data_IF_955231565036
#
_entry.id   IF_955231565036
#
_cell.length_a   1.000
_cell.length_b   1.000
_cell.length_c   1.000
_cell.angle_alpha   90.00
_cell.angle_beta   90.00
_cell.angle_gamma   90.00
#
_symmetry.space_group_name_H-M   'P 1'
#
loop_
_entity.id
_entity.type
_entity.pdbx_description
1 polymer ?
#
# COMPACT_ATOMS: atom_id res chain seq x y z
N UNK A 1 3.71 -8.15 -9.80
CA UNK A 1 4.88 -7.09 -10.44
C UNK A 1 3.80 -6.23 -11.22
N UNK A 2 3.42 -4.73 -10.49
CA UNK A 2 3.30 -3.78 -11.28
C UNK A 2 4.03 -2.60 -11.79
N UNK A 3 4.04 -2.36 -12.86
CA UNK A 3 4.81 -1.34 -13.53
C UNK A 3 4.00 -0.01 -13.95
N UNK A 4 4.23 0.99 -13.90
CA UNK A 4 3.85 2.30 -14.30
C UNK A 4 4.65 3.45 -14.63
N UNK A 5 4.86 3.95 -16.32
CA UNK A 5 5.69 4.69 -16.64
C UNK A 5 4.95 5.91 -17.21
N UNK A 6 5.14 7.40 -16.71
CA UNK A 6 4.65 8.50 -17.52
C UNK A 6 5.45 9.21 -18.05
N UNK A 7 5.40 9.51 -19.75
CA UNK A 7 6.10 10.14 -19.97
C UNK A 7 5.31 11.82 -20.49
N UNK A 8 5.97 13.12 -20.20
CA UNK A 8 5.37 14.61 -19.85
C UNK A 8 6.29 14.77 -20.86
N UNK A 9 5.66 15.85 -21.91
CA UNK A 9 6.34 16.92 -22.62
C UNK A 9 5.76 18.11 -22.75
N UNK A 10 6.14 19.21 -23.12
CA UNK A 10 5.63 20.67 -23.10
C UNK A 10 6.45 21.13 -23.41
N UNK A 11 5.60 22.22 -24.70
CA UNK A 11 6.59 22.92 -25.11
C UNK A 11 5.74 24.28 -25.04
N UNK A 12 6.47 25.26 -24.38
CA UNK A 12 5.75 27.18 -24.35
C UNK A 12 6.10 27.52 -25.61
N UNK A 13 4.99 28.17 -25.97
CA UNK A 13 5.60 29.03 -27.33
C UNK A 13 6.34 30.44 -27.03
N UNK A 14 6.92 31.45 -27.81
CA UNK A 14 7.04 32.30 -27.03
C UNK A 14 6.59 33.91 -27.75
N UNK A 15 5.37 32.90 -28.30
CA UNK A 15 4.18 34.17 -28.84
C UNK A 15 3.53 33.97 -27.99
N UNK A 16 3.39 33.07 -26.85
CA UNK A 16 1.61 32.91 -26.22
C UNK A 16 2.38 33.36 -25.18
N UNK A 17 1.06 34.31 -24.67
CA UNK A 17 1.26 35.84 -23.32
C UNK A 17 2.23 34.74 -22.04
N UNK A 18 2.82 33.85 -21.90
CA UNK A 18 3.08 33.05 -20.75
C UNK A 18 4.73 33.36 -21.17
N UNK A 19 5.09 33.36 -22.17
CA UNK A 19 6.28 33.54 -23.12
C UNK A 19 7.29 34.88 -23.38
N UNK A 20 6.65 36.09 -22.69
CA UNK A 20 6.90 36.99 -22.81
C UNK A 20 8.11 37.44 -22.53
N UNK A 21 8.71 37.54 -23.26
CA UNK A 21 10.50 37.84 -22.63
C UNK A 21 11.35 36.55 -22.64
N UNK A 22 10.81 35.54 -23.53
CA UNK A 22 11.18 34.01 -23.35
C UNK A 22 11.67 33.26 -24.79
N UNK A 23 12.59 32.88 -25.59
CA UNK A 23 12.77 32.55 -26.78
C UNK A 23 12.10 31.13 -26.67
N UNK A 24 11.04 31.06 -26.09
CA UNK A 24 10.79 29.01 -26.06
C UNK A 24 11.37 28.43 -24.82
N UNK A 25 10.38 27.81 -24.34
CA UNK A 25 10.66 26.61 -23.06
C UNK A 25 10.06 25.26 -23.49
N UNK A 26 11.06 24.33 -23.32
CA UNK A 26 10.14 22.62 -23.49
C UNK A 26 11.04 22.48 -22.21
N UNK A 27 10.19 21.56 -21.65
CA UNK A 27 9.99 20.72 -20.40
C UNK A 27 9.95 18.91 -20.98
N UNK A 28 10.51 17.71 -20.52
CA UNK A 28 10.56 16.25 -20.67
C UNK A 28 10.50 15.92 -19.44
N UNK A 29 9.81 14.95 -18.68
CA UNK A 29 9.36 14.47 -17.47
C UNK A 29 9.18 12.93 -17.49
N UNK A 30 10.30 11.95 -17.11
CA UNK A 30 9.96 10.76 -17.17
C UNK A 30 9.77 10.41 -15.87
N UNK A 31 8.65 9.56 -15.58
CA UNK A 31 8.40 8.80 -13.88
C UNK A 31 7.97 7.50 -14.27
N UNK A 32 8.64 6.61 -13.27
CA UNK A 32 8.35 5.35 -13.20
C UNK A 32 8.21 5.02 -11.86
N UNK A 33 7.06 4.07 -11.61
CA UNK A 33 6.24 3.66 -10.47
C UNK A 33 6.67 1.69 -11.02
N UNK A 34 7.53 1.57 -10.01
CA UNK A 34 8.03 -0.32 -10.06
C UNK A 34 7.27 -0.63 -9.04
N UNK A 35 6.84 -1.50 -8.79
CA UNK A 35 5.81 -2.26 -7.21
C UNK A 35 5.67 -3.97 -7.42
N UNK A 36 6.81 -4.84 -6.58
CA UNK A 36 6.89 -6.05 -6.81
C UNK A 36 6.39 -6.24 -5.15
N UNK A 37 5.09 -7.08 -5.25
CA UNK A 37 4.27 -7.38 -4.20
C UNK A 37 4.87 -8.93 -4.12
N UNK A 38 4.91 -9.95 -3.06
CA UNK A 38 4.60 -11.42 -2.47
C UNK A 38 4.03 -11.73 -1.95
N UNK A 39 3.05 -12.05 -1.31
CA UNK A 39 1.87 -12.98 -0.50
C UNK A 39 2.07 -13.91 -0.50
N UNK A 40 1.95 -14.78 0.85
CA UNK A 40 1.94 -15.96 1.03
C UNK A 40 0.81 -16.00 1.97
N UNK A 41 -0.07 -17.16 2.30
CA UNK A 41 -0.90 -17.28 3.52
C UNK A 41 -0.49 -19.01 3.58
N UNK A 42 -1.43 -19.31 4.82
CA UNK A 42 -1.26 -20.94 4.99
C UNK A 42 -2.80 -20.54 6.21
N UNK A 43 -4.06 -21.36 5.96
CA UNK A 43 -5.11 -21.73 6.79
C UNK A 43 -5.26 -23.08 7.18
N UNK A 44 -5.56 -23.14 8.83
CA UNK A 44 -5.65 -24.23 9.10
C UNK A 44 -7.04 -24.37 9.86
N UNK A 45 -7.84 -25.12 9.81
CA UNK A 45 -9.31 -25.23 10.45
C UNK A 45 -9.40 -26.45 10.66
N UNK A 46 -9.27 -27.14 12.02
CA UNK A 46 -10.02 -28.16 12.47
C UNK A 46 -11.49 -28.17 13.83
N UNK A 47 -12.28 -28.52 13.45
CA UNK A 47 -13.45 -28.80 14.52
C UNK A 47 -12.86 -30.67 15.52
N UNK A 48 -13.28 -30.73 16.54
CA UNK A 48 -12.61 -31.79 17.21
C UNK A 48 -14.00 -31.72 19.02
N UNK A 49 -13.81 -32.74 19.06
CA UNK A 49 -14.99 -33.10 20.35
C UNK A 49 -15.92 -34.07 20.02
N UNK A 50 -16.79 -34.77 20.50
CA UNK A 50 -17.87 -35.66 20.63
C UNK A 50 -18.74 -35.07 19.53
N UNK A 51 -19.00 -33.82 19.46
CA UNK A 51 -20.19 -33.50 18.35
C UNK A 51 -19.24 -31.85 18.18
N UNK A 52 -18.32 -32.37 17.58
CA UNK A 52 -17.26 -31.01 17.02
C UNK A 52 -17.76 -29.60 17.68
N UNK A 53 -17.64 -29.53 19.07
CA UNK A 53 -18.32 -28.97 19.80
C UNK A 53 -16.68 -27.64 19.65
N UNK A 54 -15.47 -28.05 19.41
CA UNK A 54 -14.17 -27.02 19.49
C UNK A 54 -14.21 -26.84 17.75
N UNK A 55 -14.17 -25.39 17.60
CA UNK A 55 -13.71 -25.20 16.79
C UNK A 55 -12.45 -24.32 16.43
N UNK A 56 -11.26 -24.33 16.00
CA UNK A 56 -10.19 -23.78 15.59
C UNK A 56 -9.85 -23.42 14.52
N UNK A 57 -9.53 -22.30 13.63
CA UNK A 57 -9.27 -21.60 12.84
C UNK A 57 -7.81 -20.82 12.89
N UNK A 58 -7.02 -21.43 12.19
CA UNK A 58 -6.19 -20.59 12.39
C UNK A 58 -5.60 -19.94 10.57
N UNK A 59 -4.89 -19.50 10.80
CA UNK A 59 -4.15 -17.97 9.66
C UNK A 59 -2.79 -17.40 9.89
N UNK A 60 -1.94 -18.26 9.12
CA UNK A 60 -0.18 -17.35 9.19
C UNK A 60 -0.32 -17.08 7.38
N UNK A 61 0.46 -15.35 7.37
CA UNK A 61 0.65 -14.98 6.58
C UNK A 61 2.42 -13.82 6.63
N UNK A 62 2.88 -13.87 5.10
CA UNK A 62 3.40 -13.31 4.81
C UNK A 62 3.71 -11.98 3.89
N UNK A 63 3.72 -10.89 3.69
CA UNK A 63 3.88 -10.32 2.94
C UNK A 63 5.36 -9.45 2.48
N UNK A 64 5.79 -9.51 1.28
CA UNK A 64 6.67 -8.49 0.80
C UNK A 64 6.62 -7.63 -0.59
N UNK A 65 6.72 -6.54 0.12
CA UNK A 65 6.87 -5.55 -0.88
C UNK A 65 7.90 -4.57 -0.74
N UNK A 66 8.29 -4.43 -2.30
CA UNK A 66 9.18 -3.32 -3.23
C UNK A 66 8.89 -2.03 -3.57
N UNK A 67 8.92 -1.07 -3.52
CA UNK A 67 8.25 0.11 -4.15
C UNK A 67 9.46 0.36 -4.61
N UNK A 68 9.56 1.31 -6.15
CA UNK A 68 10.76 2.34 -6.60
C UNK A 68 9.85 2.99 -7.37
N UNK A 69 10.40 4.70 -7.12
CA UNK A 69 9.83 5.74 -7.72
C UNK A 69 10.88 6.29 -8.03
N UNK A 70 11.00 6.24 -9.69
CA UNK A 70 11.85 7.43 -9.84
C UNK A 70 11.83 8.57 -11.03
N UNK A 71 12.13 9.69 -10.92
CA UNK A 71 11.72 10.97 -11.96
C UNK A 71 13.10 11.81 -12.07
N UNK A 72 12.81 12.11 -13.30
CA UNK A 72 13.75 12.46 -14.50
C UNK A 72 12.96 13.81 -14.77
N UNK A 73 13.62 15.02 -14.96
CA UNK A 73 13.23 15.87 -15.57
C UNK A 73 14.26 17.03 -16.13
N UNK A 74 13.86 17.04 -17.44
CA UNK A 74 14.50 18.10 -18.51
C UNK A 74 13.98 19.50 -18.69
N UNK A 75 14.52 20.33 -18.77
CA UNK A 75 14.22 21.81 -19.42
C UNK A 75 14.96 22.36 -19.53
N UNK A 76 14.87 23.27 -21.00
CA UNK A 76 15.26 23.81 -22.15
C UNK A 76 14.84 25.49 -21.94
N UNK A 77 15.35 26.38 -22.49
CA UNK A 77 14.78 27.62 -23.08
C UNK A 77 15.84 28.18 -23.89
N UNK A 78 15.55 28.89 -24.81
CA UNK A 78 16.31 30.12 -25.58
C UNK A 78 16.13 28.99 -27.21
N UNK A 79 15.63 28.52 -27.78
CA UNK A 79 15.21 27.78 -29.07
C UNK A 79 15.37 28.75 -30.32
N UNK A 80 16.25 28.40 -31.07
CA UNK A 80 16.89 29.24 -32.09
C UNK A 80 15.43 28.74 -33.23
N UNK A 81 14.67 28.25 -32.88
CA UNK A 81 13.92 27.52 -33.79
C UNK A 81 12.25 26.92 -33.07
N UNK A 82 11.40 27.30 -32.85
CA UNK A 82 10.21 26.83 -32.32
C UNK A 82 9.50 25.54 -32.87
N UNK A 83 10.10 25.31 -33.95
CA UNK A 83 9.23 23.92 -34.71
C UNK A 83 9.46 22.81 -34.27
N UNK A 84 10.76 23.15 -33.33
CA UNK A 84 11.37 21.45 -32.80
C UNK A 84 11.07 21.48 -31.37
N UNK A 85 10.52 21.89 -30.72
CA UNK A 85 10.01 22.19 -29.26
C UNK A 85 10.15 21.03 -28.42
N UNK A 86 9.71 20.21 -27.27
CA UNK A 86 10.26 19.68 -26.40
C UNK A 86 10.89 18.09 -27.16
N UNK A 87 10.42 17.99 -28.85
CA UNK A 87 10.97 16.39 -29.53
C UNK A 87 12.74 16.87 -29.41
N UNK A 88 13.29 18.20 -29.89
CA UNK A 88 14.80 18.39 -29.94
C UNK A 88 15.05 19.25 -28.50
N UNK A 89 15.24 18.59 -27.37
CA UNK A 89 15.80 19.91 -25.71
C UNK A 89 17.13 20.35 -26.14
N UNK A 90 17.42 19.37 -26.62
CA UNK A 90 19.05 19.72 -27.05
C UNK A 90 19.54 21.01 -27.66
N UNK A 91 18.03 21.36 -28.64
CA UNK A 91 18.24 22.67 -29.31
C UNK A 91 18.18 23.61 -28.92
N UNK A 92 17.91 24.07 -27.47
CA UNK A 92 17.68 24.89 -26.29
C UNK A 92 19.02 25.09 -26.13
N UNK A 93 19.24 26.61 -26.23
CA UNK A 93 21.44 26.53 -25.61
C UNK A 93 21.14 27.91 -24.49
N UNK A 94 19.98 27.27 -23.26
CA UNK A 94 19.94 27.77 -22.35
C UNK A 94 19.33 26.79 -21.34
N UNK A 95 20.78 26.16 -20.43
CA UNK A 95 20.50 25.35 -19.47
C UNK A 95 20.91 26.15 -18.21
N UNK A 96 20.69 26.32 -17.39
CA UNK A 96 20.68 26.75 -15.65
C UNK A 96 20.98 25.38 -15.08
N UNK A 97 21.76 25.76 -13.72
CA UNK A 97 21.65 24.55 -12.91
C UNK A 97 19.78 23.97 -12.64
N UNK A 98 19.85 22.93 -12.20
CA UNK A 98 18.77 22.74 -11.94
C UNK A 98 17.37 22.64 -12.81
N UNK A 99 17.74 22.67 -14.19
CA UNK A 99 17.14 22.31 -15.58
C UNK A 99 17.14 20.75 -15.88
N UNK A 100 18.07 20.24 -15.52
CA UNK A 100 18.09 18.98 -15.03
C UNK A 100 18.31 18.25 -13.68
N UNK A 101 17.26 16.88 -13.77
CA UNK A 101 17.11 17.14 -12.32
C UNK A 101 16.55 15.66 -11.84
N UNK A 102 16.99 14.83 -11.11
CA UNK A 102 16.53 13.41 -11.03
C UNK A 102 16.62 12.88 -9.75
N UNK A 103 15.39 12.21 -9.08
CA UNK A 103 15.64 11.42 -7.81
C UNK A 103 15.08 9.83 -8.03
N UNK A 104 15.31 8.94 -7.01
CA UNK A 104 14.97 7.93 -7.14
C UNK A 104 14.86 7.70 -5.60
N UNK A 105 13.60 7.21 -5.08
CA UNK A 105 13.41 6.92 -4.18
C UNK A 105 13.22 5.08 -3.73
N UNK A 106 13.22 4.40 -2.96
CA UNK A 106 12.99 3.02 -3.00
C UNK A 106 12.47 2.50 -1.56
N UNK A 107 11.52 1.61 -0.89
CA UNK A 107 11.22 1.32 0.16
C UNK A 107 10.71 0.10 -0.16
N UNK A 108 11.26 -0.93 0.73
CA UNK A 108 10.92 -2.32 1.31
C UNK A 108 9.43 -2.16 2.70
N UNK A 109 8.56 -2.80 2.40
CA UNK A 109 7.89 -3.38 3.36
C UNK A 109 7.90 -4.99 3.83
N UNK A 110 7.70 -5.64 4.65
CA UNK A 110 7.60 -7.00 5.02
C UNK A 110 6.73 -7.12 5.87
N UNK A 111 5.99 -8.01 5.87
CA UNK A 111 4.79 -7.97 7.06
C UNK A 111 5.02 -9.40 7.46
N UNK A 112 4.19 -9.92 9.05
CA UNK A 112 4.31 -11.35 9.45
C UNK A 112 3.27 -11.46 10.28
N UNK A 113 2.20 -12.37 9.92
CA UNK A 113 0.76 -11.95 10.69
C UNK A 113 -0.10 -13.48 10.97
N UNK A 114 -0.31 -13.41 11.99
CA UNK A 114 -0.88 -14.67 12.91
C UNK A 114 -2.48 -14.68 13.31
N UNK A 115 -2.73 -15.27 12.91
CA UNK A 115 -4.78 -15.09 13.64
C UNK A 115 -5.07 -16.49 14.07
N UNK A 116 -5.30 -16.76 15.11
CA UNK A 116 -6.07 -17.83 15.97
C UNK A 116 -7.18 -17.51 16.50
N UNK A 117 -8.15 -18.17 15.58
CA UNK A 117 -9.45 -18.53 15.90
C UNK A 117 -9.99 -19.55 16.98
N UNK A 118 -10.69 -19.25 17.98
CA UNK A 118 -11.17 -20.52 18.59
C UNK A 118 -12.95 -20.25 19.31
N UNK A 119 -13.70 -21.12 18.90
CA UNK A 119 -14.94 -21.21 19.10
C UNK A 119 -15.34 -22.63 19.74
N UNK A 120 -15.84 -22.36 20.73
CA UNK A 120 -16.20 -23.30 22.20
C UNK A 120 -18.25 -23.76 22.00
N UNK A 121 -18.98 -24.76 21.35
CA UNK A 121 -20.09 -24.81 21.01
C UNK A 121 -21.03 -23.68 20.35
N UNK A 122 -19.62 -22.83 19.56
CA UNK A 122 -20.54 -21.46 19.32
C UNK A 122 -20.87 -20.73 19.73
N UNK A 123 -21.08 -20.91 21.42
CA UNK A 123 -20.84 -19.39 22.14
C UNK A 123 -20.09 -18.94 22.95
N UNK A 124 -18.86 -19.34 22.96
CA UNK A 124 -18.05 -19.26 23.81
C UNK A 124 -16.74 -18.56 22.30
N UNK A 125 -16.23 -17.41 22.27
CA UNK A 125 -15.40 -17.35 20.91
C UNK A 125 -14.53 -16.79 21.56
N UNK A 126 -12.87 -16.79 21.59
CA UNK A 126 -12.00 -15.94 21.04
C UNK A 126 -10.83 -15.43 20.01
N UNK A 127 -10.73 -14.88 19.62
CA UNK A 127 -9.47 -14.49 18.61
C UNK A 127 -8.21 -13.54 19.21
N UNK A 128 -7.18 -14.43 18.79
CA UNK A 128 -6.15 -13.77 19.16
C UNK A 128 -5.30 -12.97 17.38
N UNK A 129 -4.76 -11.68 17.70
CA UNK A 129 -4.09 -12.10 16.28
C UNK A 129 -2.98 -10.78 16.54
N UNK A 130 -1.49 -11.24 16.21
CA UNK A 130 -0.64 -10.45 16.36
C UNK A 130 0.19 -10.35 14.58
N UNK A 131 0.60 -9.25 14.40
CA UNK A 131 1.14 -8.59 12.99
C UNK A 131 2.54 -8.12 13.37
N UNK A 132 3.78 -8.29 12.47
CA UNK A 132 4.52 -7.87 12.50
C UNK A 132 4.94 -7.07 11.52
N UNK A 133 5.17 -6.02 11.45
CA UNK A 133 5.64 -4.68 10.33
C UNK A 133 6.82 -4.51 10.60
N UNK A 134 7.88 -4.70 9.49
CA UNK A 134 9.19 -3.64 9.02
C UNK A 134 8.69 -2.82 7.51
N UNK A 135 9.32 -1.80 8.01
CA UNK A 135 9.29 -0.71 6.98
C UNK A 135 11.17 -0.21 6.77
N UNK A 136 11.83 -0.08 5.36
CA UNK A 136 13.09 0.60 5.25
C UNK A 136 12.74 2.03 5.48
N UNK A 137 11.85 2.63 5.53
CA UNK A 137 11.92 3.84 5.59
C UNK A 137 12.03 4.66 7.33
N UNK A 138 11.74 3.48 7.92
CA UNK A 138 12.23 4.21 9.55
C UNK A 138 13.99 3.59 9.21
N UNK A 139 14.50 4.22 10.93
CA UNK A 139 15.82 4.52 11.15
C UNK A 139 16.16 3.09 11.61
N UNK A 140 17.36 3.10 11.77
CA UNK A 140 17.90 1.56 11.98
C UNK A 140 17.60 0.69 13.38
N UNK A 141 17.11 1.24 14.29
CA UNK A 141 16.70 1.15 15.64
C UNK A 141 15.07 0.28 15.64
N UNK A 142 14.83 1.04 14.79
CA UNK A 142 12.86 1.47 14.57
C UNK A 142 11.91 0.82 13.61
N UNK A 143 12.58 -0.01 12.79
CA UNK A 143 12.53 -0.67 11.20
C UNK A 143 11.20 -1.52 11.80
N UNK A 144 10.92 -2.10 12.82
CA UNK A 144 9.74 -3.01 13.21
C UNK A 144 8.81 -2.70 13.95
N UNK A 145 7.47 -3.14 13.63
CA UNK A 145 6.42 -2.55 14.86
C UNK A 145 5.73 -4.00 15.09
N UNK A 146 5.27 -4.10 16.29
CA UNK A 146 4.28 -5.38 16.60
C UNK A 146 3.17 -5.29 17.26
N UNK A 147 2.37 -5.61 16.57
CA UNK A 147 0.61 -5.27 16.92
C UNK A 147 -0.20 -6.38 17.19
N UNK A 148 0.00 -6.64 18.48
CA UNK A 148 -1.09 -7.72 19.23
C UNK A 148 -2.45 -7.37 19.31
N UNK A 149 -3.52 -7.73 18.98
CA UNK A 149 -4.82 -8.09 18.94
C UNK A 149 -5.52 -9.14 19.56
N UNK A 150 -6.52 -9.21 20.71
CA UNK A 150 -7.43 -10.28 21.42
C UNK A 150 -8.85 -9.26 21.59
N UNK A 151 -9.62 -10.56 20.74
CA UNK A 151 -11.05 -10.06 21.34
C UNK A 151 -12.25 -11.24 21.74
N UNK A 152 -13.13 -11.12 22.68
CA UNK A 152 -14.17 -12.33 23.02
C UNK A 152 -14.97 -12.00 22.02
N UNK A 153 -15.79 -13.40 22.09
CA UNK A 153 -17.08 -13.27 21.62
C UNK A 153 -18.35 -14.09 23.06
N UNK A 154 -19.43 -13.68 23.23
CA UNK A 154 -20.29 -14.53 23.86
C UNK A 154 -21.56 -14.58 23.16
N UNK A 155 -22.08 -15.74 22.24
CA UNK A 155 -23.51 -15.77 22.19
C UNK A 155 -24.58 -16.21 22.75
N UNK A 156 -25.36 -14.79 23.41
CA UNK A 156 -25.95 -15.40 24.73
C UNK A 156 -27.25 -15.73 24.16
N UNK A 157 -27.61 -15.37 23.02
CA UNK A 157 -28.57 -16.65 22.46
C UNK A 157 -28.82 -17.92 21.98
N UNK A 158 -27.66 -18.44 22.17
CA UNK A 158 -27.01 -20.14 22.17
C UNK A 158 -27.42 -20.55 23.69
N UNK A 159 -27.14 -20.10 24.53
CA UNK A 159 -27.33 -20.13 25.96
C UNK A 159 -28.85 -20.65 26.55
N UNK A 160 -29.18 -22.05 27.36
CA UNK A 160 -30.15 -22.33 27.72
C UNK A 160 -30.87 -21.75 28.27
N UNK A 161 -31.41 -20.60 28.99
CA UNK A 161 -32.00 -19.74 29.48
C UNK A 161 -32.57 -18.72 28.42
N UNK A 162 -31.92 -18.59 27.29
CA UNK A 162 -32.94 -18.01 26.24
C UNK A 162 -33.12 -18.58 25.05
N UNK A 163 -33.36 -20.24 25.14
CA UNK A 163 -33.89 -21.14 24.14
C UNK A 163 -35.61 -20.71 24.09
N UNK A 164 -36.39 -19.97 24.70
CA UNK A 164 -37.56 -19.58 25.33
C UNK A 164 -38.18 -18.49 25.41
N UNK A 165 -36.91 -17.66 24.79
CA UNK A 165 -36.92 -16.00 24.86
C UNK A 165 -37.37 -15.95 22.79
N UNK A 166 -38.63 -16.35 22.13
CA UNK A 166 -39.14 -15.93 20.82
C UNK A 166 -38.70 -14.59 20.24
N UNK A 167 -38.40 -13.70 20.97
CA UNK A 167 -38.46 -12.18 20.31
C UNK A 167 -37.08 -11.81 20.34
N UNK A 168 -36.16 -12.91 20.59
CA UNK A 168 -34.44 -12.28 20.66
C UNK A 168 -34.17 -13.33 19.52
N UNK A 169 -33.91 -12.93 18.30
CA UNK A 169 -33.20 -14.29 17.57
C UNK A 169 -31.95 -14.43 17.52
N UNK A 170 -31.00 -13.16 17.76
CA UNK A 170 -29.82 -13.32 17.87
C UNK A 170 -29.49 -12.40 19.26
N UNK A 171 -28.47 -12.84 19.51
CA UNK A 171 -27.63 -11.94 20.97
C UNK A 171 -26.54 -12.45 20.68
N UNK A 172 -25.33 -11.10 20.78
CA UNK A 172 -23.72 -11.62 20.84
C UNK A 172 -23.30 -10.89 21.49
N UNK A 173 -22.37 -10.84 23.12
CA UNK A 173 -21.63 -9.84 22.86
C UNK A 173 -20.46 -9.69 22.55
N UNK A 174 -19.73 -8.77 21.93
CA UNK A 174 -18.04 -8.96 22.09
C UNK A 174 -17.66 -7.77 22.73
N UNK A 175 -16.46 -7.92 22.89
CA UNK A 175 -15.13 -6.93 23.74
C UNK A 175 -13.63 -7.43 23.09
N UNK A 176 -13.07 -6.28 22.77
CA UNK A 176 -11.96 -6.26 22.37
C UNK A 176 -10.92 -5.14 22.32
#
# INVERSE_FOLDING_TARGET
KSRFSSDYSEWQDPRNSRGQGDTGKAIRRNRLWDRNLLEWTANYTKAFGSAEEHKVDAIVGYSWENNLYADQKSEATNFAVGSMGADNIQSGNLLKIGNVTSSRNEYKLISLFARAHYSFKERYMITATVRRDGSSKFGANHKWGTFPSVSAAWGISQESFMKDTKWINDLKLRAG
#
